data_IF_755661790540
#
_entry.id   IF_755661790540
#
_cell.length_a   1.000
_cell.length_b   1.000
_cell.length_c   1.000
_cell.angle_alpha   90.00
_cell.angle_beta   90.00
_cell.angle_gamma   90.00
#
_symmetry.space_group_name_H-M   'P 1'
#
loop_
_entity.id
_entity.type
_entity.pdbx_description
1 polymer ?
#
# COMPACT_ATOMS: atom_id res chain seq x y z
N UNK A 1 -15.33 18.85 -15.21
CA UNK A 1 -15.63 17.17 -14.72
C UNK A 1 -14.92 16.30 -15.42
N UNK A 2 -13.89 16.69 -16.35
CA UNK A 2 -13.09 15.61 -16.97
C UNK A 2 -11.71 15.66 -16.43
N UNK A 3 -11.14 16.00 -15.44
CA UNK A 3 -10.06 15.94 -15.04
C UNK A 3 -9.66 14.81 -13.75
N UNK A 4 -10.79 14.39 -13.28
CA UNK A 4 -10.67 13.37 -12.24
C UNK A 4 -10.97 12.15 -12.62
N UNK A 5 -10.76 10.67 -12.14
CA UNK A 5 -10.95 9.74 -12.49
C UNK A 5 -10.75 8.92 -13.86
N UNK A 6 -9.16 9.46 -14.82
CA UNK A 6 -9.16 8.90 -15.87
C UNK A 6 -9.38 7.34 -16.09
N UNK A 7 -8.26 6.91 -15.35
CA UNK A 7 -7.29 5.65 -15.05
C UNK A 7 -7.23 5.09 -14.28
N UNK A 8 -6.82 3.60 -13.74
CA UNK A 8 -6.93 2.78 -12.80
C UNK A 8 -5.58 3.32 -12.39
N UNK A 9 -5.01 3.07 -11.03
CA UNK A 9 -3.94 3.09 -10.08
C UNK A 9 -4.11 2.02 -9.35
N UNK A 10 -2.59 1.24 -9.33
CA UNK A 10 -2.55 0.27 -8.11
C UNK A 10 -1.65 0.96 -7.12
N UNK A 11 -1.55 0.91 -5.99
CA UNK A 11 -0.76 1.61 -4.67
C UNK A 11 -0.72 0.36 -4.12
N UNK A 12 1.08 -0.24 -3.37
CA UNK A 12 1.23 -0.56 -2.69
C UNK A 12 1.69 -0.41 -1.47
N UNK A 13 1.18 0.03 0.12
CA UNK A 13 1.72 0.58 1.19
C UNK A 13 1.65 -0.44 2.24
N UNK A 14 3.45 0.00 3.04
CA UNK A 14 3.87 -1.07 4.21
C UNK A 14 2.84 -0.16 5.20
N UNK A 15 2.68 0.69 5.42
CA UNK A 15 1.97 1.51 6.28
C UNK A 15 0.43 1.50 5.94
N UNK A 16 -0.34 1.25 7.57
CA UNK A 16 -1.74 2.72 7.19
C UNK A 16 -2.04 3.78 7.15
N UNK A 17 -3.04 4.12 6.30
CA UNK A 17 -3.28 5.27 5.96
C UNK A 17 -3.00 6.59 6.79
N UNK A 18 -2.71 6.34 8.57
CA UNK A 18 -2.85 7.23 9.52
C UNK A 18 -1.38 7.28 9.27
N UNK A 19 -0.75 6.64 9.10
CA UNK A 19 0.78 7.08 8.68
C UNK A 19 1.74 7.50 7.75
N UNK A 20 0.51 7.68 6.85
CA UNK A 20 0.79 8.48 5.38
C UNK A 20 1.51 10.07 5.37
N UNK A 21 0.90 10.58 6.91
CA UNK A 21 0.93 12.01 7.41
C UNK A 21 3.06 11.69 7.25
N UNK A 22 3.44 10.89 7.91
CA UNK A 22 5.23 10.99 7.39
C UNK A 22 5.73 11.00 6.33
N UNK A 23 5.02 10.96 4.99
CA UNK A 23 5.13 11.04 3.97
C UNK A 23 4.48 12.46 2.88
N UNK A 24 3.60 12.60 3.15
CA UNK A 24 2.79 13.50 2.68
C UNK A 24 2.47 14.37 4.16
N UNK A 25 3.66 15.17 4.77
CA UNK A 25 3.79 16.33 5.50
C UNK A 25 2.86 17.49 5.89
N UNK A 26 1.94 18.11 4.93
CA UNK A 26 0.45 18.62 4.72
C UNK A 26 -0.36 17.66 4.98
N UNK A 27 -0.90 17.99 6.13
CA UNK A 27 -2.38 17.36 6.55
C UNK A 27 -3.11 17.22 5.59
N UNK A 28 -3.69 18.81 5.03
CA UNK A 28 -4.58 18.75 4.38
C UNK A 28 -4.27 17.62 2.74
N UNK A 29 -3.49 17.99 2.17
CA UNK A 29 -2.66 17.71 1.27
C UNK A 29 -3.06 15.71 1.53
N UNK A 30 -2.15 15.26 2.67
CA UNK A 30 -2.53 14.03 3.08
C UNK A 30 -4.13 13.26 2.94
N UNK A 31 -4.94 14.16 3.55
CA UNK A 31 -5.91 13.95 3.66
C UNK A 31 -6.89 13.73 2.35
N UNK A 32 -6.53 14.90 1.49
CA UNK A 32 -6.89 14.44 0.24
C UNK A 32 -6.50 13.76 -0.96
N UNK A 33 -5.53 13.13 -0.33
CA UNK A 33 -5.10 11.80 -1.53
C UNK A 33 -5.65 10.25 -1.02
N UNK A 34 -5.75 10.45 -0.01
CA UNK A 34 -6.39 9.41 1.23
C UNK A 34 -8.20 9.22 0.31
N UNK A 35 -8.47 10.63 0.46
CA UNK A 35 -10.12 10.55 -0.30
C UNK A 35 -9.61 10.31 -1.57
N UNK A 36 -9.08 10.80 -2.42
CA UNK A 36 -8.93 10.54 -3.42
C UNK A 36 -8.91 9.05 -4.24
N UNK A 37 -7.57 8.42 -3.33
CA UNK A 37 -7.34 7.22 -3.59
C UNK A 37 -8.23 5.94 -3.13
N UNK A 38 -9.26 6.64 -2.19
CA UNK A 38 -10.05 5.62 -1.59
C UNK A 38 -11.41 5.31 -2.48
N UNK A 39 -11.40 6.51 -3.47
CA UNK A 39 -13.10 7.05 -4.10
C UNK A 39 -13.28 5.80 -5.00
N UNK A 40 -14.22 5.41 -4.95
CA UNK A 40 -14.02 3.88 -5.85
C UNK A 40 -13.21 3.05 -5.88
N UNK A 41 -12.59 3.09 -4.93
CA UNK A 41 -10.92 1.92 -4.25
C UNK A 41 -11.45 0.58 -3.77
N UNK A 42 -10.32 -0.45 -4.03
CA UNK A 42 -10.61 -1.54 -3.73
C UNK A 42 -9.59 -1.84 -2.28
N UNK A 43 -9.66 -1.75 -1.07
CA UNK A 43 -8.43 -2.10 -0.20
C UNK A 43 -8.10 -3.35 0.08
N UNK A 44 -7.15 -3.83 -0.44
CA UNK A 44 -6.54 -5.66 -0.14
C UNK A 44 -5.72 -5.29 1.00
N UNK A 45 -5.84 -5.77 1.96
CA UNK A 45 -5.18 -6.25 2.85
C UNK A 45 -4.53 -8.05 2.88
N UNK A 46 -3.10 -7.37 2.63
CA UNK A 46 -2.03 -8.74 2.15
C UNK A 46 -1.21 -9.52 3.57
N UNK A 47 -2.08 -8.82 4.31
CA UNK A 47 -1.53 -9.89 6.13
C UNK A 47 -0.09 -9.64 6.22
N UNK A 48 0.81 -10.36 6.70
CA UNK A 48 2.09 -10.11 7.52
C UNK A 48 3.17 -11.02 6.98
N UNK A 49 2.43 -12.00 6.13
CA UNK A 49 3.56 -13.64 5.75
C UNK A 49 4.66 -12.99 5.02
N UNK A 50 5.80 -13.10 4.86
CA UNK A 50 6.82 -12.72 3.94
C UNK A 50 7.12 -13.40 3.67
N UNK A 51 7.14 -13.27 2.05
CA UNK A 51 7.09 -14.81 0.72
C UNK A 51 9.24 -14.89 1.10
N UNK A 52 9.83 -13.89 0.86
CA UNK A 52 10.94 -14.03 0.74
C UNK A 52 11.66 -14.67 2.14
N UNK A 53 11.24 -14.31 3.19
CA UNK A 53 11.48 -14.91 4.67
C UNK A 53 11.08 -16.55 4.57
N UNK A 54 9.94 -16.86 3.78
CA UNK A 54 9.80 -18.50 4.12
C UNK A 54 10.39 -19.04 2.74
N UNK A 55 10.98 -18.25 1.61
CA UNK A 55 11.72 -18.69 0.79
C UNK A 55 13.16 -19.31 1.27
N UNK A 56 14.01 -18.59 1.90
CA UNK A 56 15.09 -17.85 2.62
C UNK A 56 14.91 -19.48 3.89
N UNK A 57 14.04 -19.68 4.32
CA UNK A 57 13.85 -21.02 5.40
C UNK A 57 13.60 -22.04 4.45
N UNK A 58 13.09 -22.58 3.62
CA UNK A 58 13.34 -23.62 2.77
C UNK A 58 14.26 -23.74 2.41
N UNK A 59 15.16 -23.04 1.68
CA UNK A 59 16.66 -23.16 0.72
C UNK A 59 17.45 -23.40 1.99
N UNK A 60 17.53 -23.18 3.50
CA UNK A 60 17.90 -23.45 4.45
C UNK A 60 17.95 -24.67 4.75
N UNK A 61 17.14 -25.12 5.22
CA UNK A 61 16.40 -26.79 5.38
C UNK A 61 16.84 -27.34 4.42
N UNK A 62 16.85 -26.96 2.87
CA UNK A 62 17.34 -28.31 2.30
C UNK A 62 19.25 -28.72 2.00
N UNK A 63 19.65 -27.53 2.25
CA UNK A 63 21.08 -27.36 2.33
C UNK A 63 21.43 -27.93 3.81
N UNK A 64 21.01 -28.11 5.03
CA UNK A 64 20.91 -29.14 6.01
C UNK A 64 20.93 -30.03 5.82
#
# INVERSE_FOLDING_TARGET
TEREEQNAVAIASNDSFSGWTKTFTDPRLCAAIVDRLTFGGNIIETGTSSYRLAHARTQRTQNA
#
